data_IF_006067751359
#
_entry.id   IF_006067751359
#
_cell.length_a   1.000
_cell.length_b   1.000
_cell.length_c   1.000
_cell.angle_alpha   90.00
_cell.angle_beta   90.00
_cell.angle_gamma   90.00
#
_symmetry.space_group_name_H-M   'P 1'
#
loop_
_entity.id
_entity.type
_entity.pdbx_description
1 polymer ?
2 polymer ?
3 water ?
#
# COMPACT_ATOMS: atom_id res chain seq x y z
N UNK A 1 -3.34 -27.91 14.27
CA UNK A 1 -3.28 -26.68 15.16
C UNK A 1 -1.86 -26.34 15.71
N UNK A 2 -0.85 -27.19 15.40
CA UNK A 2 0.40 -26.66 14.84
C UNK A 2 0.14 -26.31 13.34
N UNK A 3 -0.38 -27.23 12.51
CA UNK A 3 -0.77 -26.93 11.12
C UNK A 3 -1.65 -25.72 11.10
N UNK A 4 -2.39 -25.50 12.18
CA UNK A 4 -3.35 -24.40 12.24
C UNK A 4 -3.00 -23.32 13.28
N UNK A 5 -1.73 -23.24 13.67
CA UNK A 5 -1.26 -22.01 14.34
C UNK A 5 -1.60 -20.77 13.49
N UNK A 6 -2.00 -19.70 14.17
CA UNK A 6 -2.31 -18.46 13.50
C UNK A 6 -1.21 -18.09 12.55
N UNK A 7 0.04 -18.15 12.99
CA UNK A 7 1.06 -17.73 12.05
C UNK A 7 1.20 -18.70 10.85
N UNK A 8 0.95 -19.99 11.03
CA UNK A 8 0.94 -20.90 9.86
C UNK A 8 -0.28 -20.75 8.87
N UNK A 9 -1.45 -20.39 9.39
CA UNK A 9 -2.58 -20.12 8.54
C UNK A 9 -2.26 -18.86 7.77
N UNK A 10 -1.77 -17.81 8.47
CA UNK A 10 -1.36 -16.60 7.78
C UNK A 10 -0.33 -16.95 6.63
N UNK A 11 0.78 -17.61 6.95
CA UNK A 11 1.73 -17.90 5.87
C UNK A 11 1.19 -18.70 4.73
N UNK A 12 0.29 -19.63 5.03
CA UNK A 12 -0.30 -20.42 3.98
C UNK A 12 -1.14 -19.60 3.06
N UNK A 13 -1.96 -18.74 3.68
CA UNK A 13 -2.79 -17.77 2.95
C UNK A 13 -1.94 -16.86 2.03
N UNK A 14 -0.80 -16.39 2.54
CA UNK A 14 0.07 -15.51 1.77
C UNK A 14 0.57 -16.27 0.56
N UNK A 15 0.92 -17.53 0.75
CA UNK A 15 1.50 -18.29 -0.35
C UNK A 15 0.40 -18.59 -1.35
N UNK A 16 -0.80 -18.82 -0.84
CA UNK A 16 -1.91 -19.05 -1.73
C UNK A 16 -2.20 -17.79 -2.54
N UNK A 17 -2.10 -16.66 -1.86
CA UNK A 17 -2.41 -15.39 -2.47
C UNK A 17 -1.47 -15.21 -3.67
N UNK A 18 -0.17 -15.42 -3.45
CA UNK A 18 0.75 -15.41 -4.57
C UNK A 18 0.47 -16.39 -5.70
N UNK A 19 -0.06 -17.56 -5.37
CA UNK A 19 -0.33 -18.59 -6.38
C UNK A 19 -1.54 -18.20 -7.25
N UNK A 20 -2.63 -17.67 -6.66
CA UNK A 20 -3.93 -17.55 -7.39
C UNK A 20 -4.47 -16.10 -7.44
N UNK A 21 -3.86 -15.22 -6.65
CA UNK A 21 -4.29 -13.82 -6.63
C UNK A 21 -5.50 -13.67 -5.74
N UNK A 22 -5.93 -12.43 -5.56
CA UNK A 22 -7.04 -12.14 -4.66
C UNK A 22 -8.34 -12.75 -5.17
N UNK A 23 -8.56 -12.71 -6.48
CA UNK A 23 -9.63 -13.43 -7.20
C UNK A 23 -9.81 -14.87 -6.79
N UNK A 24 -8.74 -15.64 -6.98
CA UNK A 24 -8.76 -17.06 -6.74
C UNK A 24 -8.86 -17.42 -5.26
N UNK A 25 -8.29 -16.60 -4.37
CA UNK A 25 -8.24 -16.97 -2.96
C UNK A 25 -9.63 -17.30 -2.40
N UNK A 26 -9.84 -18.53 -1.95
CA UNK A 26 -11.08 -18.92 -1.25
C UNK A 26 -10.72 -19.64 0.03
N UNK A 27 -11.61 -19.61 1.02
CA UNK A 27 -11.32 -20.40 2.26
C UNK A 27 -11.26 -21.88 1.93
N UNK A 28 -11.87 -22.26 0.80
CA UNK A 28 -11.87 -23.68 0.40
C UNK A 28 -10.53 -24.12 -0.08
N UNK A 29 -9.90 -23.28 -0.89
CA UNK A 29 -8.58 -23.61 -1.41
C UNK A 29 -7.57 -23.58 -0.28
N UNK A 30 -7.81 -22.72 0.70
CA UNK A 30 -6.97 -22.74 1.89
C UNK A 30 -7.12 -24.05 2.64
N UNK A 31 -8.37 -24.48 2.88
CA UNK A 31 -8.55 -25.77 3.51
C UNK A 31 -7.76 -26.88 2.76
N UNK A 32 -7.84 -26.97 1.43
CA UNK A 32 -7.08 -28.04 0.79
C UNK A 32 -5.60 -27.89 0.97
N UNK A 33 -5.08 -26.70 0.77
CA UNK A 33 -3.67 -26.44 0.92
C UNK A 33 -3.19 -26.86 2.30
N UNK A 34 -3.94 -26.56 3.35
CA UNK A 34 -3.51 -26.94 4.71
C UNK A 34 -3.82 -28.39 5.02
N UNK A 35 -4.65 -29.03 4.19
CA UNK A 35 -4.98 -30.44 4.31
C UNK A 35 -6.01 -30.70 5.41
N UNK A 36 -6.93 -29.77 5.65
CA UNK A 36 -7.92 -29.98 6.72
C UNK A 36 -9.33 -29.80 6.22
N UNK A 37 -10.31 -30.26 6.95
CA UNK A 37 -11.68 -30.09 6.44
C UNK A 37 -12.12 -28.65 6.53
N UNK A 38 -13.03 -28.25 5.66
CA UNK A 38 -13.48 -26.85 5.74
C UNK A 38 -14.05 -26.40 7.09
N UNK A 39 -14.82 -27.25 7.77
CA UNK A 39 -15.34 -26.76 9.07
C UNK A 39 -14.26 -26.62 10.17
N UNK A 40 -13.18 -27.37 10.08
CA UNK A 40 -12.09 -27.19 10.97
C UNK A 40 -11.44 -25.83 10.70
N UNK A 41 -11.26 -25.48 9.45
CA UNK A 41 -10.67 -24.16 9.18
C UNK A 41 -11.65 -23.03 9.55
N UNK A 42 -12.91 -23.29 9.36
CA UNK A 42 -13.94 -22.32 9.66
C UNK A 42 -13.95 -21.96 11.18
N UNK A 43 -13.58 -22.90 12.07
CA UNK A 43 -13.44 -22.56 13.47
C UNK A 43 -12.46 -21.38 13.70
N UNK A 44 -11.36 -21.36 12.96
CA UNK A 44 -10.33 -20.35 13.07
C UNK A 44 -10.55 -19.10 12.26
N UNK A 45 -11.25 -19.22 11.13
CA UNK A 45 -11.35 -18.17 10.12
C UNK A 45 -12.74 -18.22 9.57
N UNK A 46 -13.52 -17.21 9.85
CA UNK A 46 -14.90 -17.17 9.50
C UNK A 46 -15.18 -17.15 7.95
N UNK A 47 -14.41 -16.35 7.19
CA UNK A 47 -14.73 -16.05 5.77
C UNK A 47 -13.58 -15.35 5.05
N UNK A 48 -13.75 -15.18 3.73
CA UNK A 48 -12.72 -14.57 2.90
C UNK A 48 -12.39 -13.19 3.43
N UNK A 49 -13.42 -12.41 3.77
CA UNK A 49 -13.16 -11.10 4.30
C UNK A 49 -12.27 -11.07 5.55
N UNK A 50 -12.62 -11.79 6.62
CA UNK A 50 -11.78 -11.86 7.83
C UNK A 50 -10.35 -12.32 7.52
N UNK A 51 -10.19 -13.17 6.52
CA UNK A 51 -8.86 -13.65 6.17
C UNK A 51 -7.99 -12.54 5.54
N UNK A 52 -8.55 -11.84 4.54
CA UNK A 52 -7.90 -10.67 3.97
C UNK A 52 -7.53 -9.66 5.03
N UNK A 53 -8.43 -9.37 5.98
CA UNK A 53 -8.05 -8.35 6.99
C UNK A 53 -6.74 -8.76 7.64
N UNK A 54 -6.64 -10.02 8.00
CA UNK A 54 -5.43 -10.53 8.63
C UNK A 54 -4.21 -10.43 7.70
N UNK A 55 -4.40 -10.71 6.41
CA UNK A 55 -3.27 -10.61 5.44
C UNK A 55 -2.74 -9.14 5.27
N UNK A 56 -3.71 -8.21 5.17
CA UNK A 56 -3.47 -6.79 5.06
C UNK A 56 -2.61 -6.44 6.27
N UNK A 57 -3.05 -6.81 7.48
CA UNK A 57 -2.34 -6.34 8.67
C UNK A 57 -0.96 -6.96 8.74
N UNK A 58 -0.83 -8.23 8.39
CA UNK A 58 0.47 -8.91 8.44
C UNK A 58 1.52 -8.24 7.51
N UNK A 59 1.16 -8.06 6.25
CA UNK A 59 1.95 -7.34 5.32
C UNK A 59 2.48 -6.00 5.89
N UNK A 60 1.61 -5.14 6.36
CA UNK A 60 2.00 -3.95 7.10
C UNK A 60 2.94 -4.21 8.32
N UNK A 61 2.71 -5.27 9.09
CA UNK A 61 3.65 -5.56 10.20
C UNK A 61 5.06 -5.89 9.78
N UNK A 62 5.15 -6.71 8.75
CA UNK A 62 6.44 -7.13 8.28
C UNK A 62 7.18 -6.02 7.56
N UNK A 63 6.49 -5.11 6.89
CA UNK A 63 7.20 -4.30 5.95
C UNK A 63 7.01 -2.81 6.12
N UNK A 64 5.89 -2.42 6.71
CA UNK A 64 5.65 -1.00 6.89
C UNK A 64 6.21 -0.64 8.24
N UNK A 65 7.53 -0.47 8.25
CA UNK A 65 8.27 -0.28 9.45
C UNK A 65 8.70 1.19 9.63
N UNK A 66 8.46 2.07 8.68
CA UNK A 66 8.84 3.47 8.90
C UNK A 66 7.61 4.36 9.02
N UNK A 67 6.74 4.02 9.95
CA UNK A 67 5.45 4.69 10.14
C UNK A 67 5.51 5.83 11.17
N UNK A 68 6.65 6.10 11.78
CA UNK A 68 6.71 7.27 12.61
C UNK A 68 8.05 7.97 12.51
N UNK A 69 8.09 9.26 12.88
CA UNK A 69 9.29 10.08 12.66
C UNK A 69 10.45 9.66 13.53
N UNK A 70 11.61 9.49 12.90
CA UNK A 70 12.84 9.21 13.64
C UNK A 70 13.31 10.45 14.39
N UNK A 71 14.04 10.24 15.46
CA UNK A 71 14.54 11.33 16.33
C UNK A 71 15.17 12.48 15.50
N UNK A 72 14.49 13.63 15.43
CA UNK A 72 14.94 14.74 14.61
C UNK A 72 15.04 14.49 13.09
N UNK A 73 14.06 13.78 12.53
CA UNK A 73 13.97 13.58 11.07
C UNK A 73 13.27 14.83 10.55
N UNK A 74 13.59 15.29 9.35
CA UNK A 74 12.81 16.42 8.81
C UNK A 74 11.46 15.88 8.29
N UNK A 75 10.46 16.73 8.11
CA UNK A 75 9.18 16.20 7.64
C UNK A 75 9.25 15.65 6.16
N UNK A 76 10.08 16.29 5.33
CA UNK A 76 10.32 15.80 4.01
C UNK A 76 10.88 14.39 4.12
N UNK A 77 11.94 14.19 4.86
CA UNK A 77 12.48 12.84 4.94
C UNK A 77 11.47 11.82 5.50
N UNK A 78 10.53 12.32 6.30
CA UNK A 78 9.62 11.43 6.93
C UNK A 78 8.58 10.97 5.91
N UNK A 79 7.90 11.95 5.34
CA UNK A 79 7.02 11.71 4.23
C UNK A 79 7.67 10.76 3.20
N UNK A 80 8.90 11.03 2.77
CA UNK A 80 9.48 10.19 1.76
C UNK A 80 9.60 8.75 2.27
N UNK A 81 10.17 8.58 3.47
CA UNK A 81 10.44 7.24 3.94
C UNK A 81 9.22 6.44 4.31
N UNK A 82 8.20 7.16 4.75
CA UNK A 82 6.95 6.57 5.07
C UNK A 82 6.27 6.11 3.80
N UNK A 83 6.26 6.94 2.76
CA UNK A 83 5.68 6.48 1.48
C UNK A 83 6.42 5.24 0.95
N UNK A 84 7.74 5.23 1.01
CA UNK A 84 8.48 4.06 0.51
C UNK A 84 8.15 2.81 1.26
N UNK A 85 7.95 2.97 2.58
CA UNK A 85 7.76 1.86 3.43
C UNK A 85 6.35 1.27 3.19
N UNK A 86 5.36 2.15 3.13
CA UNK A 86 4.02 1.72 2.84
C UNK A 86 4.05 0.98 1.47
N UNK A 87 4.84 1.50 0.54
CA UNK A 87 4.85 0.88 -0.74
C UNK A 87 5.49 -0.53 -0.69
N UNK A 88 6.51 -0.70 0.14
CA UNK A 88 7.16 -2.02 0.20
C UNK A 88 6.16 -3.00 0.78
N UNK A 89 5.20 -2.51 1.57
CA UNK A 89 4.24 -3.44 2.18
C UNK A 89 3.30 -3.91 1.07
N UNK A 90 2.70 -2.95 0.38
CA UNK A 90 1.77 -3.27 -0.70
C UNK A 90 2.35 -4.20 -1.76
N UNK A 91 3.63 -4.03 -2.04
CA UNK A 91 4.27 -4.80 -3.08
C UNK A 91 4.69 -6.17 -2.61
N UNK A 92 4.62 -6.42 -1.31
CA UNK A 92 5.26 -7.61 -0.84
C UNK A 92 4.56 -8.88 -1.30
N UNK A 93 3.25 -8.81 -1.63
CA UNK A 93 2.54 -10.00 -2.18
C UNK A 93 1.70 -9.64 -3.36
N UNK A 94 1.40 -10.62 -4.20
CA UNK A 94 0.54 -10.42 -5.35
C UNK A 94 -0.73 -9.75 -4.85
N UNK A 95 -1.20 -8.71 -5.53
CA UNK A 95 -2.47 -8.03 -5.24
C UNK A 95 -2.47 -7.38 -3.87
N UNK A 96 -1.26 -7.13 -3.40
CA UNK A 96 -1.05 -6.48 -2.12
C UNK A 96 -1.97 -5.29 -1.95
N UNK A 97 -2.08 -4.49 -2.98
CA UNK A 97 -2.80 -3.23 -2.83
C UNK A 97 -4.30 -3.46 -2.73
N UNK A 98 -4.82 -4.50 -3.39
CA UNK A 98 -6.27 -4.72 -3.33
C UNK A 98 -6.60 -5.34 -2.01
N UNK A 99 -5.66 -6.10 -1.46
CA UNK A 99 -5.89 -6.76 -0.22
C UNK A 99 -6.08 -5.65 0.78
N UNK A 100 -5.21 -4.66 0.70
CA UNK A 100 -5.17 -3.55 1.61
C UNK A 100 -6.41 -2.73 1.56
N UNK A 101 -6.87 -2.46 0.34
CA UNK A 101 -8.11 -1.75 0.10
C UNK A 101 -9.24 -2.28 0.95
N UNK A 102 -10.00 -1.38 1.55
CA UNK A 102 -11.09 -1.83 2.44
C UNK A 102 -10.58 -2.99 3.32
N UNK A 103 -10.08 -2.60 4.50
CA UNK A 103 -9.76 -3.43 5.66
C UNK A 103 -9.90 -2.29 6.62
N UNK A 104 -10.31 -2.60 7.85
CA UNK A 104 -10.55 -1.58 8.83
C UNK A 104 -9.21 -1.18 9.40
N UNK A 105 -9.04 0.09 9.80
CA UNK A 105 -7.84 0.47 10.52
C UNK A 105 -7.88 0.01 11.99
N UNK A 106 -6.77 -0.56 12.48
CA UNK A 106 -6.64 -0.95 13.89
C UNK A 106 -6.44 0.26 14.77
N UNK A 107 -6.69 0.08 16.05
CA UNK A 107 -6.51 1.08 17.09
C UNK A 107 -5.13 1.74 17.12
N UNK A 108 -4.06 0.93 17.01
CA UNK A 108 -2.70 1.47 16.97
C UNK A 108 -2.53 2.38 15.73
N UNK A 109 -3.17 2.01 14.62
CA UNK A 109 -3.09 2.87 13.45
C UNK A 109 -3.71 4.23 13.67
N UNK A 110 -4.87 4.31 14.32
CA UNK A 110 -5.41 5.62 14.63
C UNK A 110 -4.44 6.45 15.46
N UNK A 111 -3.80 5.78 16.40
CA UNK A 111 -2.88 6.38 17.33
C UNK A 111 -1.71 6.91 16.53
N UNK A 112 -1.29 6.15 15.51
CA UNK A 112 -0.16 6.53 14.69
C UNK A 112 -0.57 7.75 13.85
N UNK A 113 -1.78 7.72 13.32
CA UNK A 113 -2.25 8.90 12.61
C UNK A 113 -2.08 10.12 13.46
N UNK A 114 -2.57 10.04 14.68
CA UNK A 114 -2.51 11.14 15.64
C UNK A 114 -1.08 11.67 15.79
N UNK A 115 -0.10 10.78 16.02
CA UNK A 115 1.30 11.21 16.17
C UNK A 115 1.86 11.84 14.94
N UNK A 116 1.46 11.30 13.80
CA UNK A 116 1.93 11.78 12.51
C UNK A 116 1.49 13.21 12.34
N UNK A 117 0.26 13.53 12.74
CA UNK A 117 -0.24 14.90 12.73
C UNK A 117 0.44 15.79 13.78
N UNK A 118 0.55 15.29 15.02
CA UNK A 118 1.26 16.04 16.06
C UNK A 118 2.60 16.53 15.47
N UNK A 119 3.34 15.60 14.85
CA UNK A 119 4.65 15.88 14.32
C UNK A 119 4.58 16.94 13.24
N UNK A 120 3.77 16.70 12.22
CA UNK A 120 3.74 17.64 11.12
C UNK A 120 3.38 19.04 11.56
N UNK A 121 2.39 19.15 12.46
CA UNK A 121 1.96 20.46 12.89
C UNK A 121 3.02 21.13 13.72
N UNK A 122 3.76 20.34 14.52
CA UNK A 122 4.90 20.85 15.29
C UNK A 122 6.03 21.26 14.39
N UNK A 123 5.96 20.89 13.13
CA UNK A 123 6.90 21.41 12.15
C UNK A 123 6.33 22.59 11.41
N UNK A 124 5.17 23.10 11.81
CA UNK A 124 4.67 24.34 11.21
C UNK A 124 3.64 24.19 10.12
N UNK A 125 3.09 22.99 9.94
CA UNK A 125 1.96 22.83 9.04
C UNK A 125 0.69 23.22 9.75
N UNK A 126 -0.26 23.82 9.06
CA UNK A 126 -1.58 23.93 9.60
C UNK A 126 -2.18 22.48 9.64
N UNK A 127 -3.20 22.26 10.46
CA UNK A 127 -3.82 20.95 10.49
C UNK A 127 -4.41 20.61 9.11
N UNK A 128 -5.07 21.58 8.45
CA UNK A 128 -5.54 21.40 7.08
C UNK A 128 -4.43 20.85 6.14
N UNK A 129 -3.30 21.54 6.08
CA UNK A 129 -2.25 21.12 5.19
C UNK A 129 -1.56 19.81 5.57
N UNK A 130 -1.53 19.48 6.86
CA UNK A 130 -0.90 18.21 7.26
C UNK A 130 -1.72 17.02 6.67
N UNK A 131 -3.06 17.16 6.75
CA UNK A 131 -3.97 16.19 6.30
C UNK A 131 -3.90 16.10 4.78
N UNK A 132 -3.91 17.23 4.08
CA UNK A 132 -3.76 17.22 2.63
C UNK A 132 -2.46 16.52 2.21
N UNK A 133 -1.40 16.74 2.93
CA UNK A 133 -0.10 16.16 2.55
C UNK A 133 -0.08 14.61 2.72
N UNK A 134 -0.59 14.11 3.87
CA UNK A 134 -0.57 12.68 4.15
C UNK A 134 -1.53 11.99 3.22
N UNK A 135 -2.63 12.64 2.98
CA UNK A 135 -3.60 12.16 2.06
C UNK A 135 -2.98 12.07 0.64
N UNK A 136 -2.32 13.13 0.16
CA UNK A 136 -1.86 13.05 -1.23
C UNK A 136 -0.75 11.98 -1.38
N UNK A 137 0.14 11.88 -0.43
CA UNK A 137 1.21 10.97 -0.57
C UNK A 137 0.64 9.55 -0.59
N UNK A 138 -0.40 9.34 0.21
CA UNK A 138 -1.05 8.01 0.32
C UNK A 138 -1.80 7.63 -0.97
N UNK A 139 -2.63 8.51 -1.48
CA UNK A 139 -3.27 8.23 -2.72
C UNK A 139 -2.29 7.90 -3.83
N UNK A 140 -1.30 8.75 -3.98
CA UNK A 140 -0.31 8.60 -5.01
C UNK A 140 0.33 7.25 -4.88
N UNK A 141 0.64 6.84 -3.68
CA UNK A 141 1.36 5.60 -3.47
C UNK A 141 0.45 4.42 -3.76
N UNK A 142 -0.81 4.53 -3.31
CA UNK A 142 -1.72 3.45 -3.44
C UNK A 142 -1.93 3.32 -4.91
N UNK A 143 -2.24 4.43 -5.59
CA UNK A 143 -2.47 4.41 -7.03
C UNK A 143 -1.28 3.81 -7.78
N UNK A 144 -0.04 4.12 -7.39
CA UNK A 144 1.13 3.55 -8.09
C UNK A 144 1.12 2.05 -8.13
N UNK A 145 0.77 1.49 -6.98
CA UNK A 145 0.87 0.06 -6.71
C UNK A 145 -0.28 -0.71 -7.35
N UNK A 146 -1.53 -0.27 -7.22
CA UNK A 146 -2.57 -0.93 -7.96
C UNK A 146 -2.19 -1.06 -9.45
N UNK A 147 -1.82 0.04 -10.13
CA UNK A 147 -1.41 -0.07 -11.52
C UNK A 147 -0.29 -1.06 -11.68
N UNK A 148 0.80 -0.93 -10.93
CA UNK A 148 1.91 -1.84 -11.20
C UNK A 148 1.50 -3.30 -11.08
N UNK A 149 0.54 -3.57 -10.20
CA UNK A 149 0.16 -4.92 -9.87
C UNK A 149 -0.95 -5.42 -10.75
N UNK A 150 -1.66 -4.49 -11.39
CA UNK A 150 -2.68 -4.85 -12.32
C UNK A 150 -2.00 -5.45 -13.56
N UNK A 151 -0.80 -4.98 -13.85
CA UNK A 151 -0.08 -5.43 -15.04
C UNK A 151 0.07 -6.92 -15.15
N UNK A 152 0.79 -7.52 -14.21
CA UNK A 152 1.13 -8.95 -14.32
C UNK A 152 -0.01 -9.92 -13.98
N UNK A 153 -1.12 -9.40 -13.39
CA UNK A 153 -2.45 -10.10 -13.35
C UNK A 153 -3.30 -10.01 -14.69
N UNK A 154 -3.05 -8.96 -15.50
CA UNK A 154 -3.58 -8.84 -16.89
C UNK A 154 -2.62 -9.44 -17.97
N UNK A 155 -1.34 -9.68 -17.58
CA UNK A 155 -0.28 -10.34 -18.39
C UNK A 155 -0.64 -11.74 -18.94
N UNK A 156 -1.56 -12.41 -18.26
CA UNK A 156 -1.87 -13.82 -18.49
C UNK A 156 -2.54 -14.13 -19.85
N UNK A 157 -3.73 -13.56 -20.08
CA UNK A 157 -4.52 -13.77 -21.31
C UNK A 157 -4.25 -12.66 -22.34
N UNK A 158 -4.54 -11.40 -21.95
CA UNK A 158 -4.35 -10.23 -22.83
C UNK A 158 -2.86 -10.03 -23.10
N UNK A 159 -2.55 -9.36 -24.22
CA UNK A 159 -1.20 -8.86 -24.49
C UNK A 159 -1.27 -7.46 -25.13
N UNK A 160 -0.14 -6.74 -25.06
CA UNK A 160 0.04 -5.39 -25.61
C UNK A 160 0.17 -5.47 -27.13
N UNK A 161 -0.05 -4.34 -27.88
CA UNK A 161 0.41 -4.45 -29.28
C UNK A 161 1.93 -4.66 -29.32
N UNK A 162 2.44 -5.27 -30.40
CA UNK A 162 3.89 -5.50 -30.53
C UNK A 162 4.59 -4.13 -30.50
N UNK A 163 5.74 -4.08 -29.83
CA UNK A 163 6.58 -2.86 -29.69
C UNK A 163 6.80 -2.01 -31.00
N UNK A 164 6.65 -2.66 -32.17
CA UNK A 164 7.00 -2.07 -33.51
C UNK A 164 5.83 -1.58 -34.40
N UNK A 165 4.62 -1.64 -33.86
CA UNK A 165 3.46 -1.02 -34.49
C UNK A 165 3.24 0.39 -33.90
N UNK A 166 4.00 0.75 -32.87
CA UNK A 166 3.82 2.01 -32.14
C UNK A 166 4.32 3.28 -32.83
N UNK A 167 3.59 4.42 -32.68
CA UNK A 167 4.11 5.74 -33.04
C UNK A 167 5.46 5.95 -32.35
N UNK A 168 6.33 6.82 -32.91
CA UNK A 168 7.73 6.79 -32.45
C UNK A 168 8.00 7.26 -31.00
N UNK A 169 7.22 8.20 -30.48
CA UNK A 169 7.35 8.58 -29.06
C UNK A 169 7.06 7.43 -28.10
N UNK A 170 5.94 6.75 -28.37
CA UNK A 170 5.47 5.65 -27.57
C UNK A 170 6.52 4.57 -27.61
N UNK A 171 7.24 4.56 -28.71
CA UNK A 171 8.23 3.54 -28.93
C UNK A 171 9.48 3.80 -28.08
N UNK A 172 9.91 5.06 -27.99
CA UNK A 172 10.98 5.41 -27.04
C UNK A 172 10.54 5.21 -25.58
N UNK A 173 9.24 5.47 -25.31
CA UNK A 173 8.71 5.27 -23.95
C UNK A 173 8.83 3.78 -23.49
N UNK A 174 8.55 2.84 -24.40
CA UNK A 174 8.75 1.43 -24.12
C UNK A 174 10.18 1.12 -23.78
N UNK A 175 11.14 1.51 -24.63
CA UNK A 175 12.58 1.36 -24.34
C UNK A 175 12.89 1.81 -22.95
N UNK A 176 12.43 3.01 -22.64
CA UNK A 176 12.77 3.66 -21.41
C UNK A 176 12.23 2.91 -20.16
N UNK A 177 10.96 2.52 -20.20
CA UNK A 177 10.34 1.80 -19.10
C UNK A 177 10.82 0.35 -19.02
N UNK A 178 11.18 -0.19 -20.18
CA UNK A 178 11.95 -1.46 -20.20
C UNK A 178 13.21 -1.41 -19.32
N UNK A 179 14.01 -0.36 -19.52
CA UNK A 179 15.27 -0.23 -18.80
C UNK A 179 15.04 0.08 -17.30
N UNK A 180 14.13 0.98 -16.96
CA UNK A 180 14.05 1.39 -15.55
C UNK A 180 12.95 0.75 -14.66
N UNK A 181 11.93 0.18 -15.26
CA UNK A 181 10.87 -0.37 -14.44
C UNK A 181 10.01 0.81 -14.02
N UNK A 182 9.49 0.74 -12.82
CA UNK A 182 8.48 1.66 -12.34
C UNK A 182 8.93 2.36 -11.07
N UNK A 183 9.92 1.81 -10.38
CA UNK A 183 10.41 2.47 -9.18
C UNK A 183 10.83 3.95 -9.42
N UNK A 184 11.66 4.20 -10.45
CA UNK A 184 12.13 5.57 -10.67
C UNK A 184 11.01 6.56 -10.82
N UNK A 185 9.95 6.21 -11.57
CA UNK A 185 8.74 7.07 -11.70
C UNK A 185 8.06 7.35 -10.35
N UNK A 186 7.91 6.32 -9.55
CA UNK A 186 7.36 6.51 -8.27
C UNK A 186 8.23 7.46 -7.49
N UNK A 187 9.52 7.17 -7.37
CA UNK A 187 10.41 8.07 -6.61
C UNK A 187 10.37 9.56 -7.08
N UNK A 188 10.37 9.73 -8.41
CA UNK A 188 10.28 11.06 -9.00
C UNK A 188 8.98 11.80 -8.61
N UNK A 189 7.85 11.12 -8.72
CA UNK A 189 6.58 11.70 -8.34
C UNK A 189 6.51 12.02 -6.86
N UNK A 190 6.98 11.11 -5.99
CA UNK A 190 7.04 11.33 -4.57
C UNK A 190 7.80 12.61 -4.34
N UNK A 191 8.94 12.71 -4.99
CA UNK A 191 9.78 13.86 -4.78
C UNK A 191 9.15 15.16 -5.30
N UNK A 192 8.38 15.11 -6.40
CA UNK A 192 7.63 16.28 -6.83
C UNK A 192 6.52 16.71 -5.84
N UNK A 193 5.76 15.75 -5.31
CA UNK A 193 4.78 16.07 -4.29
C UNK A 193 5.41 16.81 -3.12
N UNK A 194 6.50 16.23 -2.63
CA UNK A 194 7.06 16.77 -1.46
C UNK A 194 7.56 18.16 -1.79
N UNK A 195 8.22 18.35 -2.93
CA UNK A 195 8.61 19.72 -3.30
C UNK A 195 7.43 20.72 -3.35
N UNK A 196 6.33 20.29 -3.95
CA UNK A 196 5.11 21.08 -4.05
C UNK A 196 4.52 21.47 -2.71
N UNK A 197 4.69 20.63 -1.70
CA UNK A 197 4.25 21.03 -0.36
C UNK A 197 5.20 22.02 0.22
N UNK A 198 6.46 21.81 -0.06
CA UNK A 198 7.49 22.67 0.44
C UNK A 198 7.15 24.11 -0.05
N UNK A 199 6.81 24.30 -1.33
CA UNK A 199 6.46 25.63 -1.79
C UNK A 199 5.22 26.07 -1.02
N UNK A 200 4.30 25.12 -0.80
CA UNK A 200 3.13 25.35 0.04
C UNK A 200 3.48 25.97 1.40
N UNK A 201 4.24 25.27 2.24
CA UNK A 201 4.48 25.62 3.64
C UNK A 201 5.23 26.98 3.77
N UNK A 202 6.07 27.26 2.74
CA UNK A 202 6.89 28.50 2.59
C UNK A 202 5.98 29.69 2.29
N UNK A 203 4.78 29.40 1.76
CA UNK A 203 3.66 30.34 1.68
C UNK A 203 3.37 30.89 3.06
N UNK A 204 3.02 30.03 4.04
CA UNK A 204 2.77 30.47 5.43
C UNK A 204 1.78 31.69 5.50
N UNK A 205 2.33 32.93 5.44
CA UNK A 205 1.58 34.23 5.49
C UNK A 205 1.12 34.86 4.14
N UNK A 206 1.51 34.31 2.98
CA UNK A 206 1.15 34.96 1.70
C UNK A 206 1.21 34.14 0.38
N UNK A 207 1.36 34.85 -0.74
CA UNK A 207 0.85 34.39 -2.05
C UNK A 207 1.85 33.84 -3.08
N UNK A 208 1.47 32.69 -3.63
CA UNK A 208 2.39 31.79 -4.29
C UNK A 208 1.78 31.10 -5.52
N UNK B 4 -19.18 11.04 6.99
CA UNK B 4 -18.55 11.91 5.95
C UNK B 4 -17.07 12.20 6.33
N UNK B 5 -16.84 13.07 7.33
CA UNK B 5 -15.50 13.25 7.93
C UNK B 5 -14.92 11.97 8.54
N UNK B 6 -15.75 11.20 9.24
CA UNK B 6 -15.34 9.93 9.87
C UNK B 6 -14.69 8.94 8.91
N UNK B 7 -15.14 8.93 7.67
CA UNK B 7 -14.59 8.02 6.66
C UNK B 7 -13.25 8.49 6.07
N UNK B 8 -13.02 9.80 6.01
CA UNK B 8 -11.77 10.27 5.48
C UNK B 8 -10.69 9.90 6.45
N UNK B 9 -10.89 10.20 7.74
CA UNK B 9 -9.90 9.81 8.75
C UNK B 9 -9.74 8.28 8.76
N UNK B 10 -10.82 7.52 8.58
CA UNK B 10 -10.68 6.08 8.41
C UNK B 10 -9.65 5.73 7.28
N UNK B 11 -9.79 6.37 6.10
CA UNK B 11 -8.87 6.16 5.00
C UNK B 11 -7.43 6.43 5.40
N UNK B 12 -7.19 7.50 6.13
CA UNK B 12 -5.84 7.93 6.42
C UNK B 12 -5.19 7.01 7.43
N UNK B 13 -5.99 6.60 8.42
CA UNK B 13 -5.51 5.73 9.49
C UNK B 13 -5.10 4.38 8.95
N UNK B 14 -5.81 3.93 7.91
CA UNK B 14 -5.49 2.70 7.22
C UNK B 14 -4.03 2.62 6.73
N UNK B 15 -3.46 3.75 6.31
CA UNK B 15 -2.08 3.75 5.80
C UNK B 15 -0.94 3.92 6.83
N UNK B 16 -1.10 3.42 8.07
CA UNK B 16 -0.11 3.64 9.19
C UNK B 16 0.55 2.42 9.83
#
# INVERSE_FOLDING_TARGET
MSRLDKSKVINSALELLNEVGIEGLTTRKLAQKLGVEQPTLYWHVKNKRALLDALAIEMLDRHHTHFSPLEGESWQDFLRNNAKSFRNALLSHRDGAKVHLGTRPTEKQYETLENQLAFLTQQGFSLENALYALSAVGHFTLGSVLEDQEHQVAKEERETPTTDSMPPLLRQAIELFDHQGAEPAFLHGLESLIRGFEVQLTALLQIV
TGERGRWQVWGLAKRC
#
